data_IF_907596496814
#
_entry.id   IF_907596496814
#
_cell.length_a   1.000
_cell.length_b   1.000
_cell.length_c   1.000
_cell.angle_alpha   90.00
_cell.angle_beta   90.00
_cell.angle_gamma   90.00
#
_symmetry.space_group_name_H-M   'P 1'
#
loop_
_entity.id
_entity.type
_entity.pdbx_description
1 polymer ?
#
# COMPACT_ATOMS: atom_id res chain seq x y z
N UNK A 1 7.15 -7.80 -13.10
CA UNK A 1 7.31 -6.60 -11.66
C UNK A 1 7.33 -7.46 -10.58
N UNK A 2 8.70 -7.00 -9.31
CA UNK A 2 9.44 -7.37 -8.78
C UNK A 2 8.24 -7.33 -7.56
N UNK A 3 8.47 -8.57 -6.69
CA UNK A 3 7.66 -8.47 -5.35
C UNK A 3 7.57 -7.04 -4.38
N UNK A 4 8.28 -6.40 -4.63
CA UNK A 4 8.72 -4.92 -3.90
C UNK A 4 7.68 -3.78 -4.62
N UNK A 5 7.69 -4.40 -6.01
CA UNK A 5 6.85 -3.21 -6.71
C UNK A 5 5.46 -3.55 -6.43
N UNK A 6 5.01 -5.15 -6.13
CA UNK A 6 3.87 -5.46 -6.34
C UNK A 6 3.14 -5.18 -5.10
N UNK A 7 4.27 -4.94 -3.79
CA UNK A 7 3.98 -4.50 -2.54
C UNK A 7 3.15 -3.34 -2.33
N UNK A 8 4.04 -2.65 -2.91
CA UNK A 8 3.97 -0.41 -3.78
C UNK A 8 2.20 -0.72 -3.90
N UNK A 9 2.04 -1.51 -5.43
CA UNK A 9 0.63 -1.40 -5.91
C UNK A 9 -0.58 -1.75 -4.67
N UNK A 10 0.16 -3.09 -3.98
CA UNK A 10 -1.16 -3.23 -3.25
C UNK A 10 -1.48 -1.85 -2.48
N UNK A 11 -0.40 -1.43 -1.38
CA UNK A 11 -0.73 -0.20 -0.26
C UNK A 11 -1.55 0.53 -1.67
N UNK A 12 -0.81 1.05 -2.48
CA UNK A 12 -1.48 2.58 -3.51
C UNK A 12 -2.92 2.04 -3.36
N UNK A 13 -3.75 1.14 -3.96
CA UNK A 13 -4.55 0.43 -4.30
C UNK A 13 -5.38 0.44 -2.65
N UNK A 14 -5.21 0.13 -1.86
CA UNK A 14 -5.93 0.45 -0.59
C UNK A 14 -6.01 1.82 0.12
N UNK A 15 -4.65 2.91 -0.90
CA UNK A 15 -4.77 4.10 -0.02
C UNK A 15 -6.20 5.01 -1.41
N UNK A 16 -6.09 4.22 -2.48
CA UNK A 16 -7.58 4.70 -3.18
C UNK A 16 -8.54 4.51 -2.63
N UNK A 17 -9.25 3.22 -1.78
CA UNK A 17 -10.00 2.48 -1.14
C UNK A 17 -10.36 3.66 -0.51
N UNK A 18 -9.34 3.76 0.36
CA UNK A 18 -9.76 4.85 1.76
C UNK A 18 -9.96 6.50 1.38
N UNK A 19 -9.53 6.82 0.31
CA UNK A 19 -9.27 7.64 -0.51
C UNK A 19 -11.13 7.95 -0.62
N UNK A 20 -11.85 7.03 -1.79
CA UNK A 20 -12.75 6.81 -2.09
C UNK A 20 -13.97 7.07 -1.23
N UNK A 21 -13.45 6.77 0.29
CA UNK A 21 -14.51 5.89 0.97
C UNK A 21 -14.83 7.44 2.08
N UNK A 22 -13.40 7.95 2.02
CA UNK A 22 -13.77 8.99 2.53
C UNK A 22 -14.38 10.28 1.66
N UNK A 23 -14.40 10.22 1.11
CA UNK A 23 -14.76 10.88 -0.57
C UNK A 23 -16.64 10.41 -0.31
N UNK A 24 -17.21 9.42 -0.40
CA UNK A 24 -18.49 8.80 0.31
C UNK A 24 -19.05 9.59 1.16
N UNK A 25 -17.92 9.41 2.46
CA UNK A 25 -18.94 10.38 3.27
C UNK A 25 -19.21 11.97 3.19
N UNK A 26 -17.90 12.21 2.80
CA UNK A 26 -18.10 14.27 2.36
C UNK A 26 -19.79 14.27 1.54
N UNK A 27 -19.69 13.11 0.60
CA UNK A 27 -20.94 13.29 -0.27
C UNK A 27 -22.25 13.26 0.07
N UNK A 28 -22.16 12.32 1.05
CA UNK A 28 -23.41 11.69 1.86
C UNK A 28 -23.75 12.63 2.84
N UNK A 29 -22.75 13.56 4.11
CA UNK A 29 -22.80 14.62 4.71
C UNK A 29 -23.59 15.61 4.19
N UNK A 30 -23.19 15.94 2.89
CA UNK A 30 -24.20 17.37 1.83
C UNK A 30 -24.99 17.07 1.66
N UNK A 31 -25.60 15.67 1.39
CA UNK A 31 -27.03 15.59 0.72
C UNK A 31 -28.04 15.43 2.10
N UNK A 32 -27.21 14.93 3.40
CA UNK A 32 -27.90 14.61 4.23
C UNK A 32 -28.12 15.99 5.33
N UNK A 33 -26.98 17.53 5.28
CA UNK A 33 -27.00 18.62 5.34
C UNK A 33 -28.28 19.20 4.54
N UNK A 34 -28.91 19.05 3.35
CA UNK A 34 -29.93 19.47 2.63
C UNK A 34 -29.24 20.68 1.65
N UNK A 35 -28.21 20.54 1.63
CA UNK A 35 -27.29 21.46 0.84
C UNK A 35 -26.69 20.49 -0.30
N UNK A 36 -27.37 19.83 -1.92
CA UNK A 36 -26.64 18.68 -2.01
C UNK A 36 -26.46 19.77 -3.22
N UNK A 37 -24.59 19.62 -3.79
CA UNK A 37 -23.81 20.21 -5.16
C UNK A 37 -24.83 20.21 -6.32
N UNK A 38 -24.44 21.20 -7.20
CA UNK A 38 -25.51 21.23 -8.28
C UNK A 38 -24.01 20.35 -9.49
N UNK A 39 -25.08 20.27 -10.33
CA UNK A 39 -24.19 19.11 -11.44
C UNK A 39 -23.09 19.69 -12.01
N UNK A 40 -22.81 20.59 -11.88
CA UNK A 40 -21.98 21.65 -12.09
C UNK A 40 -20.49 21.51 -11.16
N UNK A 41 -20.86 21.62 -9.95
CA UNK A 41 -20.12 21.54 -8.79
C UNK A 41 -19.64 20.32 -8.99
N UNK A 42 -20.65 19.28 -9.12
CA UNK A 42 -19.88 17.51 -9.32
C UNK A 42 -19.37 17.42 -10.07
N UNK A 43 -19.47 17.59 -11.26
CA UNK A 43 -18.29 17.58 -11.90
C UNK A 43 -17.08 18.59 -11.94
N UNK A 44 -17.06 19.48 -11.40
CA UNK A 44 -15.31 20.96 -11.25
C UNK A 44 -14.88 19.53 -9.97
N UNK A 45 -15.60 19.00 -8.95
CA UNK A 45 -15.08 18.42 -7.93
C UNK A 45 -15.04 17.09 -8.49
N UNK A 46 -15.62 16.29 -9.16
CA UNK A 46 -14.89 15.12 -9.99
C UNK A 46 -13.82 15.09 -10.79
N UNK A 47 -13.16 16.44 -11.55
CA UNK A 47 -12.71 16.90 -12.43
C UNK A 47 -11.05 17.06 -12.18
N UNK A 48 -11.43 17.80 -10.42
CA UNK A 48 -9.82 18.26 -9.82
C UNK A 48 -9.42 17.34 -9.18
N UNK A 49 -10.82 16.63 -8.61
CA UNK A 49 -9.96 15.10 -7.35
C UNK A 49 -9.56 14.30 -8.45
N UNK A 50 -9.84 14.07 -9.55
CA UNK A 50 -9.20 12.98 -10.14
C UNK A 50 -7.57 13.22 -11.01
N UNK A 51 -6.87 14.60 -10.73
CA UNK A 51 -6.39 15.46 -10.66
C UNK A 51 -5.38 15.31 -9.25
N UNK A 52 -5.96 15.67 -8.15
CA UNK A 52 -5.50 15.53 -6.80
C UNK A 52 -5.13 13.96 -6.33
N UNK A 53 -5.70 13.18 -7.21
CA UNK A 53 -5.84 11.96 -6.34
C UNK A 53 -4.54 10.87 -7.45
N UNK A 54 -4.60 11.14 -8.58
CA UNK A 54 -2.95 11.05 -9.33
C UNK A 54 -1.94 11.66 -8.89
N UNK A 55 -2.04 12.80 -8.39
CA UNK A 55 -0.83 13.56 -8.16
C UNK A 55 -0.71 12.78 -6.39
N UNK A 56 -1.47 12.39 -5.60
CA UNK A 56 -1.47 12.10 -4.51
C UNK A 56 -1.08 10.61 -4.68
N UNK A 57 -1.67 9.96 -5.29
CA UNK A 57 -0.88 8.54 -6.02
C UNK A 57 0.44 8.62 -6.40
N UNK A 58 1.12 9.43 -7.17
CA UNK A 58 2.62 9.43 -7.68
C UNK A 58 3.53 10.04 -6.43
N UNK A 59 2.93 10.42 -5.54
CA UNK A 59 4.07 11.39 -4.62
C UNK A 59 3.79 10.14 -3.53
N UNK A 60 2.92 9.12 -3.08
CA UNK A 60 2.73 8.32 -1.92
C UNK A 60 3.71 7.03 -2.71
N UNK A 61 3.66 6.91 -4.07
CA UNK A 61 4.13 5.87 -4.58
C UNK A 61 6.08 5.93 -5.19
N UNK A 62 6.29 7.65 -4.78
CA UNK A 62 7.62 7.68 -4.67
C UNK A 62 8.16 7.54 -3.41
N UNK A 63 7.66 8.03 -2.45
CA UNK A 63 7.57 8.03 -0.93
C UNK A 63 8.41 6.76 -0.93
N UNK A 64 6.96 5.50 -0.69
CA UNK A 64 6.84 4.21 -0.89
C UNK A 64 8.61 3.60 -1.62
N UNK A 65 8.77 3.60 -2.82
CA UNK A 65 9.69 3.55 -3.22
C UNK A 65 11.55 3.99 -2.58
N UNK A 66 11.31 4.86 -1.48
CA UNK A 66 12.49 5.63 -0.87
C UNK A 66 12.21 4.54 0.62
N UNK A 67 11.53 4.23 1.07
CA UNK A 67 11.15 3.64 2.69
C UNK A 67 11.32 2.51 2.78
N UNK A 68 10.45 1.74 1.64
CA UNK A 68 10.07 -0.01 1.25
C UNK A 68 12.08 -0.49 0.98
N UNK A 69 12.13 -1.64 1.83
CA UNK A 69 13.14 -1.81 1.39
C UNK A 69 13.46 -2.82 0.30
N UNK A 70 14.92 -3.16 -0.50
CA UNK A 70 14.39 -3.91 -2.17
C UNK A 70 14.69 -4.98 -1.86
N UNK A 71 14.51 -6.09 -2.89
CA UNK A 71 14.52 -7.54 -2.29
C UNK A 71 15.61 -7.89 -1.61
N UNK A 72 16.75 -7.14 -2.07
CA UNK A 72 18.03 -7.42 -1.49
C UNK A 72 18.31 -7.24 0.51
N UNK A 73 17.48 -5.73 0.16
CA UNK A 73 17.83 -5.52 2.08
C UNK A 73 16.90 -6.66 2.76
N UNK A 74 15.84 -7.11 1.99
CA UNK A 74 14.84 -7.76 2.82
C UNK A 74 15.78 -9.06 2.81
N UNK A 75 16.09 -9.95 1.82
CA UNK A 75 17.13 -10.78 1.90
C UNK A 75 18.11 -11.00 2.94
N UNK A 76 18.88 -9.65 3.08
CA UNK A 76 20.36 -9.61 4.40
C UNK A 76 18.94 -9.41 5.34
N UNK A 77 18.26 -8.85 5.67
CA UNK A 77 17.48 -8.88 6.77
C UNK A 77 16.99 -10.29 7.27
N UNK A 78 16.34 -10.94 6.57
CA UNK A 78 15.90 -12.36 7.03
C UNK A 78 16.97 -13.45 6.94
N UNK A 79 18.16 -13.34 6.29
CA UNK A 79 18.98 -13.78 6.00
C UNK A 79 19.65 -14.87 7.66
N UNK A 80 19.88 -13.87 8.78
CA UNK A 80 20.49 -14.83 9.98
C UNK A 80 19.72 -15.36 10.53
N UNK A 81 18.13 -15.29 10.73
CA UNK A 81 17.22 -16.20 10.99
C UNK A 81 16.87 -17.30 9.53
N UNK A 82 17.46 -17.07 8.40
CA UNK A 82 17.25 -18.60 7.56
C UNK A 82 18.38 -19.62 7.73
N UNK A 83 19.34 -18.89 8.03
CA UNK A 83 20.33 -19.41 8.46
C UNK A 83 20.25 -20.17 9.48
N UNK A 84 19.80 -19.59 10.83
CA UNK A 84 19.73 -20.34 11.64
C UNK A 84 19.07 -21.18 11.81
N UNK A 85 17.11 -20.90 11.28
CA UNK A 85 16.48 -22.51 11.02
C UNK A 85 17.31 -23.62 10.27
N UNK A 86 18.23 -22.85 9.28
CA UNK A 86 18.61 -24.53 8.93
C UNK A 86 19.56 -24.94 9.74
N UNK A 87 20.68 -24.39 10.29
CA UNK A 87 21.63 -24.79 11.22
C UNK A 87 20.95 -26.26 12.31
N UNK A 88 19.40 -25.91 12.66
CA UNK A 88 18.46 -26.19 13.61
C UNK A 88 17.74 -27.30 12.88
N UNK A 89 17.80 -27.02 11.44
CA UNK A 89 17.29 -28.48 10.83
C UNK A 89 18.60 -30.04 10.83
N UNK A 90 19.80 -29.23 10.67
CA UNK A 90 21.19 -29.72 10.29
C UNK A 90 21.08 -30.70 11.67
N UNK A 91 21.40 -29.70 12.58
CA UNK A 91 21.43 -29.93 13.90
C UNK A 91 20.24 -31.53 14.45
N UNK A 92 19.35 -31.09 13.85
CA UNK A 92 18.07 -32.51 14.58
C UNK A 92 18.16 -33.64 13.76
N UNK A 93 18.64 -33.34 12.38
CA UNK A 93 18.68 -34.85 11.67
C UNK A 93 20.37 -35.68 12.04
N UNK A 94 20.65 -34.75 12.25
CA UNK A 94 22.76 -35.16 13.00
C UNK A 94 21.86 -35.98 14.27
N UNK A 95 21.08 -35.18 15.48
CA UNK A 95 20.79 -35.59 16.47
C UNK A 95 19.90 -37.12 16.17
N UNK A 96 19.18 -37.43 15.54
CA UNK A 96 18.44 -38.50 15.01
C UNK A 96 19.19 -39.24 14.00
N UNK A 97 20.18 -39.21 13.06
CA UNK A 97 21.29 -40.41 13.00
C UNK A 97 22.41 -41.02 14.30
N UNK A 98 21.98 -40.55 15.38
CA UNK A 98 23.11 -41.28 16.57
C UNK A 98 22.45 -41.80 17.24
#
# INVERSE_FOLDING_TARGET
MTEHESVIEQILSAFDGEMSTAERGEILAEIYGGNPPSPMQAYTRQTHRNRTNSTQREVLRRALRRVFPSDEAIKEMIRPAAEKAVQEAVDAVQKGLK
#
